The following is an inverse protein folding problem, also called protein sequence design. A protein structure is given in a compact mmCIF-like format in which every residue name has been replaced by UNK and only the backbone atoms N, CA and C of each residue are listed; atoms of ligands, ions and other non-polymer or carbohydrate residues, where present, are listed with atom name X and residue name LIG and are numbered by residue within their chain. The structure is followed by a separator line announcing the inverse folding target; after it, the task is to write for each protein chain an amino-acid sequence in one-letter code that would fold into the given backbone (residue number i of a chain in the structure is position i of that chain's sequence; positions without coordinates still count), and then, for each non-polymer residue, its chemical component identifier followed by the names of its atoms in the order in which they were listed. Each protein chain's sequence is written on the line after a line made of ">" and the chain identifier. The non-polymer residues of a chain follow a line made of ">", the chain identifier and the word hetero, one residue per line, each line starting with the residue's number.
data_IF_243900448359
#
_entry.id   IF_243900448359
#
_cell.length_a   1.000
_cell.length_b   1.000
_cell.length_c   1.000
_cell.angle_alpha   90.00
_cell.angle_beta   90.00
_cell.angle_gamma   90.00
#
_symmetry.space_group_name_H-M   'P 1'
#
loop_
_entity.id
_entity.type
_entity.pdbx_description
1 polymer ?
#
# COMPACT_ATOMS: atom_id res chain seq x y z
N UNK A 1 -6.91 51.81 33.00
CA UNK A 1 -6.67 50.91 31.82
C UNK A 1 -5.88 50.24 32.52
N UNK A 2 -6.76 48.92 33.22
CA UNK A 2 -5.79 47.67 33.71
C UNK A 2 -5.39 46.78 32.23
N UNK A 3 -4.10 46.95 32.50
CA UNK A 3 -3.52 46.12 31.56
C UNK A 3 -3.91 44.33 31.88
N UNK A 4 -4.64 43.92 31.08
CA UNK A 4 -5.05 42.28 30.91
C UNK A 4 -3.78 41.30 30.73
N UNK A 5 -2.85 40.97 31.18
CA UNK A 5 -1.76 39.82 30.97
C UNK A 5 -2.92 38.68 30.41
N UNK A 6 -2.59 38.93 28.91
CA UNK A 6 -2.78 37.50 28.08
C UNK A 6 -1.93 36.87 28.21
N UNK A 7 -1.61 35.27 29.73
CA UNK A 7 -0.87 34.37 29.17
C UNK A 7 -1.50 34.07 27.64
N UNK A 8 -0.82 33.12 27.14
CA UNK A 8 -0.48 32.36 26.12
C UNK A 8 -0.90 31.15 26.43
N UNK A 9 -2.15 30.49 26.57
CA UNK A 9 -2.36 29.62 27.05
C UNK A 9 -1.38 28.13 26.11
N UNK A 10 -0.37 27.68 27.09
CA UNK A 10 0.06 26.46 26.15
C UNK A 10 -0.83 25.38 26.06
N UNK A 11 -0.99 25.32 25.03
CA UNK A 11 -2.19 24.18 24.61
C UNK A 11 -1.63 23.16 24.69
N UNK A 12 -1.65 21.87 25.28
CA UNK A 12 -1.49 20.80 25.66
C UNK A 12 -1.60 19.96 23.96
N UNK A 13 -0.03 19.89 23.57
CA UNK A 13 -0.52 19.36 22.18
C UNK A 13 -1.06 17.56 22.25
N UNK A 14 -2.34 17.61 21.62
CA UNK A 14 -2.93 16.45 21.92
C UNK A 14 -1.82 15.11 21.63
N UNK A 15 -1.41 14.58 22.47
CA UNK A 15 -0.63 13.42 22.04
C UNK A 15 -0.94 12.34 21.63
N UNK A 16 -1.38 12.22 20.10
CA UNK A 16 -2.18 11.38 19.26
C UNK A 16 -1.35 9.80 19.69
N UNK A 17 -1.83 8.52 20.53
CA UNK A 17 -1.27 7.60 20.71
C UNK A 17 -1.10 6.87 19.62
N UNK A 18 -0.53 6.21 19.40
CA UNK A 18 -0.55 5.03 18.31
C UNK A 18 -1.66 3.75 18.44
N UNK A 19 -2.03 3.75 17.31
CA UNK A 19 -3.39 2.89 18.15
C UNK A 19 -3.06 0.72 17.00
N UNK A 20 -3.60 0.08 17.15
CA UNK A 20 -3.69 -1.33 16.40
C UNK A 20 -4.99 -1.63 16.43
N UNK A 21 -4.86 -2.32 15.41
CA UNK A 21 -6.27 -3.28 15.28
C UNK A 21 -6.20 -4.90 15.62
N UNK A 22 -4.72 -4.99 16.25
CA UNK A 22 -4.48 -6.43 17.08
C UNK A 22 -3.84 -5.99 18.09
N UNK A 23 -3.78 -5.94 19.16
CA UNK A 23 -2.51 -5.71 20.45
C UNK A 23 -1.60 -6.51 20.53
N UNK A 24 -1.33 -7.79 19.84
CA UNK A 24 -0.87 -9.04 19.57
C UNK A 24 0.71 -8.52 18.62
N UNK A 25 -0.12 -7.67 17.48
CA UNK A 25 0.61 -7.78 16.33
C UNK A 25 1.54 -6.20 16.55
N UNK A 26 2.58 -5.73 15.99
CA UNK A 26 3.34 -4.75 16.22
C UNK A 26 3.26 -3.55 15.27
N UNK A 27 2.10 -4.20 14.43
CA UNK A 27 1.27 -2.89 13.18
C UNK A 27 0.96 -1.58 13.93
N UNK A 28 1.42 -0.71 14.23
CA UNK A 28 1.05 0.11 14.73
C UNK A 28 0.59 1.45 13.46
N UNK A 29 -0.44 1.77 14.14
CA UNK A 29 -1.39 2.97 12.95
C UNK A 29 -1.02 4.47 13.90
N UNK A 30 -0.22 5.42 12.94
CA UNK A 30 0.17 6.54 13.57
C UNK A 30 -0.11 7.65 12.48
N UNK A 31 -0.13 8.94 13.20
CA UNK A 31 -0.15 9.95 12.03
C UNK A 31 0.43 9.39 10.46
N UNK A 32 -0.08 9.64 9.34
CA UNK A 32 -1.50 10.99 9.15
C UNK A 32 -2.36 9.76 9.26
N UNK A 33 -2.27 7.92 9.37
CA UNK A 33 -3.33 7.42 9.46
C UNK A 33 -4.64 7.20 10.94
N UNK A 34 -5.62 6.83 10.65
CA UNK A 34 -6.55 7.20 12.00
C UNK A 34 -7.55 6.24 11.52
N UNK A 35 -7.89 5.62 12.67
CA UNK A 35 -8.92 4.78 12.89
C UNK A 35 -10.45 5.26 13.58
N UNK A 36 -11.52 6.16 12.43
CA UNK A 36 -12.21 6.59 12.80
C UNK A 36 -13.21 5.50 14.25
N UNK A 37 -13.84 7.19 15.26
CA UNK A 37 -14.40 6.75 16.48
C UNK A 37 -13.06 5.73 17.60
N UNK A 38 -11.97 5.40 17.10
CA UNK A 38 -11.12 5.29 18.04
C UNK A 38 -10.40 6.16 18.78
N UNK A 39 -10.05 6.67 17.75
CA UNK A 39 -9.05 8.06 17.66
C UNK A 39 -9.54 9.40 17.38
N UNK A 40 -9.49 10.58 17.91
CA UNK A 40 -9.43 11.70 17.65
C UNK A 40 -9.28 12.26 16.17
N UNK A 41 -10.50 13.34 15.48
CA UNK A 41 -10.05 14.05 14.60
C UNK A 41 -8.62 14.34 14.05
N UNK A 42 -8.28 14.82 15.17
CA UNK A 42 -7.17 15.42 15.07
C UNK A 42 -5.73 14.93 15.16
N UNK A 43 -6.11 13.24 15.12
CA UNK A 43 -4.78 12.12 15.28
C UNK A 43 -5.07 11.48 13.69
N UNK A 44 -5.46 12.11 12.75
CA UNK A 44 -5.10 11.97 11.33
C UNK A 44 -5.59 12.82 10.23
N UNK A 45 -4.91 12.51 9.33
CA UNK A 45 -4.63 13.57 8.14
C UNK A 45 -5.83 13.09 7.15
N UNK A 46 -6.85 14.40 6.74
CA UNK A 46 -8.36 13.83 5.81
C UNK A 46 -7.58 13.16 4.80
N UNK A 47 -8.15 11.96 4.37
CA UNK A 47 -7.88 11.08 3.58
C UNK A 47 -7.08 9.84 3.85
N UNK A 48 -6.82 9.49 4.94
CA UNK A 48 -5.58 8.75 5.41
C UNK A 48 -6.66 7.73 6.73
N UNK A 49 -8.23 7.78 6.40
CA UNK A 49 -8.92 6.74 7.38
C UNK A 49 -9.07 5.42 7.20
N UNK A 50 -8.25 4.76 8.42
CA UNK A 50 -8.26 2.98 8.14
C UNK A 50 -9.15 2.24 9.03
N UNK A 51 -9.80 1.16 8.97
CA UNK A 51 -10.77 0.50 10.13
C UNK A 51 -10.23 -0.85 10.26
N UNK A 52 -10.89 -1.58 11.02
CA UNK A 52 -10.47 -3.21 11.79
C UNK A 52 -11.56 -3.94 11.15
N UNK A 53 -11.09 -5.23 10.86
CA UNK A 53 -12.05 -6.52 10.47
C UNK A 53 -12.01 -6.92 11.51
N UNK A 54 -12.76 -7.75 12.04
CA UNK A 54 -12.78 -8.95 13.06
C UNK A 54 -11.99 -9.84 13.78
N UNK A 55 -10.54 -10.10 12.93
CA UNK A 55 -9.99 -10.91 12.97
C UNK A 55 -8.17 -9.39 13.59
N UNK A 56 -8.43 -8.66 13.81
CA UNK A 56 -7.71 -7.69 14.14
C UNK A 56 -6.74 -6.55 12.67
N UNK A 57 -7.07 -7.21 11.59
CA UNK A 57 -6.24 -6.58 10.60
C UNK A 57 -6.55 -5.26 10.37
N UNK A 58 -5.79 -4.78 10.04
CA UNK A 58 -5.95 -3.40 9.12
C UNK A 58 -6.77 -3.29 7.82
N UNK A 59 -7.26 -2.67 7.78
CA UNK A 59 -8.33 -2.38 6.61
C UNK A 59 -8.33 -0.85 5.91
N UNK A 60 -7.35 -0.79 4.01
CA UNK A 60 -7.51 0.78 3.10
C UNK A 60 -9.16 0.46 2.97
N UNK A 61 -10.12 1.48 2.79
CA UNK A 61 -10.49 1.46 1.48
C UNK A 61 -10.67 2.53 0.54
N UNK A 62 -10.17 2.27 -0.73
CA UNK A 62 -10.41 3.54 -1.72
C UNK A 62 -11.61 3.81 -1.93
N UNK A 63 -11.87 5.18 -2.16
CA UNK A 63 -13.09 5.30 -2.52
C UNK A 63 -13.08 5.69 -4.05
N UNK A 64 -12.65 5.64 -4.86
CA UNK A 64 -12.59 5.36 -6.40
C UNK A 64 -12.53 3.79 -6.89
N UNK A 65 -13.01 3.03 -6.07
CA UNK A 65 -13.27 1.21 -6.67
C UNK A 65 -14.99 1.39 -6.66
N UNK A 66 -15.13 0.61 -7.97
CA UNK A 66 -16.57 0.44 -8.40
C UNK A 66 -17.06 -0.33 -7.36
N UNK A 67 -16.06 -1.27 -6.22
CA UNK A 67 -15.89 -2.40 -5.63
C UNK A 67 -16.00 -1.78 -4.19
N UNK A 68 -16.56 -1.58 -2.94
CA UNK A 68 -16.94 -1.34 -2.08
C UNK A 68 -15.89 -2.40 -1.00
N UNK A 69 -15.18 -2.70 -1.22
CA UNK A 69 -14.30 -3.93 -0.74
C UNK A 69 -12.96 -3.31 -0.34
N UNK A 70 -12.36 -3.33 0.69
CA UNK A 70 -11.72 -2.69 1.29
C UNK A 70 -10.34 -3.74 1.15
N UNK A 71 -9.04 -3.21 1.24
CA UNK A 71 -7.74 -3.85 1.06
C UNK A 71 -7.33 -4.18 2.41
N UNK A 72 -6.69 -5.36 2.54
CA UNK A 72 -5.74 -5.87 3.56
C UNK A 72 -4.35 -4.69 3.59
N UNK A 73 -4.30 -3.84 4.62
CA UNK A 73 -2.84 -3.26 4.94
C UNK A 73 -1.84 -4.50 5.39
N UNK A 74 -0.94 -4.75 4.78
CA UNK A 74 0.10 -5.56 5.10
C UNK A 74 1.08 -5.23 6.20
N UNK A 75 1.35 -4.04 5.52
CA UNK A 75 2.45 -3.19 6.46
C UNK A 75 2.30 -1.57 5.68
N UNK A 76 3.28 -0.55 7.01
CA UNK A 76 2.95 0.96 6.81
C UNK A 76 5.22 1.20 7.12
N UNK A 77 5.14 1.89 6.16
CA UNK A 77 6.40 2.20 6.01
C UNK A 77 6.72 3.71 6.52
N UNK A 78 6.47 4.20 7.47
CA UNK A 78 6.31 6.00 7.97
C UNK A 78 7.70 6.69 7.35
N UNK A 79 8.71 5.81 7.88
CA UNK A 79 10.19 6.21 7.12
C UNK A 79 10.37 6.98 5.55
N UNK A 80 9.69 6.08 4.85
CA UNK A 80 9.74 6.01 3.23
C UNK A 80 8.33 6.91 2.76
N UNK A 81 7.22 6.57 3.52
CA UNK A 81 5.74 7.00 3.23
C UNK A 81 5.27 5.85 2.05
N UNK A 82 5.52 4.69 2.70
CA UNK A 82 4.90 3.71 1.67
C UNK A 82 4.33 3.05 2.70
N UNK A 83 3.23 1.90 1.61
CA UNK A 83 1.94 1.36 1.90
C UNK A 83 1.94 0.16 1.30
N UNK A 84 2.15 -1.27 2.31
CA UNK A 84 1.51 -2.42 1.11
C UNK A 84 0.65 -3.17 1.32
N UNK A 85 -0.44 -3.05 0.39
CA UNK A 85 -1.95 -3.26 0.91
C UNK A 85 -2.06 -5.28 0.13
N UNK A 86 -2.79 -5.95 0.01
CA UNK A 86 -3.27 -7.22 -0.73
C UNK A 86 -4.69 -7.42 -0.81
N UNK A 87 -5.01 -8.35 -1.54
CA UNK A 87 -6.44 -8.15 -1.37
C UNK A 87 -6.77 -9.35 -0.78
N UNK A 88 -8.26 -9.33 -0.09
CA UNK A 88 -8.53 -10.55 0.95
C UNK A 88 -8.89 -11.88 0.47
N UNK A 89 -9.16 -11.89 -0.73
CA UNK A 89 -8.98 -13.15 -1.79
C UNK A 89 -7.94 -13.18 -2.99
N UNK A 90 -6.76 -13.05 -2.03
CA UNK A 90 -5.32 -13.37 -1.86
C UNK A 90 -5.12 -12.91 -3.82
N UNK A 91 -5.68 -12.20 -4.37
CA UNK A 91 -5.74 -12.58 -5.82
C UNK A 91 -5.58 -10.30 -6.51
N UNK A 92 -4.36 -9.73 -5.52
CA UNK A 92 -4.00 -8.73 -6.06
C UNK A 92 -3.88 -8.31 -7.59
N UNK A 93 -3.15 -9.29 -8.63
CA UNK A 93 -3.65 -9.69 -10.20
C UNK A 93 -4.98 -9.27 -10.69
N UNK A 94 -6.03 -9.72 -9.67
CA UNK A 94 -7.71 -9.77 -10.37
C UNK A 94 -8.06 -8.72 -10.05
N UNK A 95 -7.27 -8.06 -9.14
CA UNK A 95 -8.00 -6.31 -8.90
C UNK A 95 -7.61 -5.24 -9.56
N UNK A 96 -6.09 -5.44 -9.95
CA UNK A 96 -5.80 -5.02 -11.34
C UNK A 96 -6.21 -4.78 -12.50
N UNK A 97 -6.14 -6.33 -13.08
CA UNK A 97 -7.04 -6.51 -14.37
C UNK A 97 -8.32 -6.11 -14.36
N UNK A 98 -9.24 -6.28 -13.19
CA UNK A 98 -11.07 -5.69 -13.37
C UNK A 98 -11.29 -4.94 -12.82
N UNK A 99 -10.39 -4.30 -11.84
CA UNK A 99 -10.83 -3.25 -11.18
C UNK A 99 -10.04 -1.68 -11.86
N UNK A 100 -10.28 -1.35 -12.17
CA UNK A 100 -9.39 0.55 -12.41
C UNK A 100 -9.78 1.28 -11.70
N UNK A 101 -8.27 0.68 -10.50
CA UNK A 101 -7.64 1.25 -9.33
C UNK A 101 -6.73 2.34 -10.25
N UNK A 102 -8.11 3.52 -9.76
CA UNK A 102 -7.46 4.63 -9.99
C UNK A 102 -7.22 5.77 -8.48
N UNK A 103 -6.25 5.88 -8.48
CA UNK A 103 -6.01 6.62 -7.06
C UNK A 103 -6.37 7.83 -7.18
N UNK A 104 -6.70 8.57 -8.17
CA UNK A 104 -7.20 10.11 -8.50
C UNK A 104 -8.27 10.70 -7.26
N UNK A 105 -8.14 12.01 -6.78
CA UNK A 105 -8.97 12.06 -5.74
C UNK A 105 -8.51 10.89 -4.26
N UNK A 106 -7.29 10.39 -4.24
CA UNK A 106 -7.12 9.50 -2.73
C UNK A 106 -5.56 10.44 -2.57
N UNK A 107 -5.22 10.54 -1.29
CA UNK A 107 -4.02 11.13 -0.87
C UNK A 107 -2.91 10.15 -1.72
N UNK A 108 -3.21 9.04 -1.59
CA UNK A 108 -2.15 7.82 -2.31
C UNK A 108 -1.51 8.32 -4.02
N UNK A 109 -0.22 8.14 -3.87
CA UNK A 109 0.34 7.46 -5.56
C UNK A 109 0.52 6.00 -5.28
N UNK A 110 0.81 5.92 -6.78
CA UNK A 110 1.71 4.50 -6.98
C UNK A 110 2.79 4.58 -6.21
N UNK A 111 3.42 3.43 -5.37
CA UNK A 111 4.56 3.27 -5.07
C UNK A 111 6.25 3.31 -6.36
N UNK A 112 7.24 3.78 -5.58
CA UNK A 112 8.46 3.91 -6.54
C UNK A 112 8.82 2.55 -7.67
N UNK A 113 8.67 1.32 -7.04
CA UNK A 113 8.93 0.09 -7.98
C UNK A 113 7.70 -0.33 -8.91
N UNK A 114 7.24 0.89 -10.01
CA UNK A 114 6.05 0.87 -10.60
C UNK A 114 7.01 -0.05 -12.04
N UNK A 115 6.57 -0.96 -12.59
CA UNK A 115 6.65 -1.83 -13.79
C UNK A 115 5.73 -2.33 -14.95
N UNK A 116 5.98 -1.73 -16.08
CA UNK A 116 4.91 -2.68 -17.16
C UNK A 116 4.84 -4.14 -17.10
N UNK A 117 3.54 -5.03 -16.89
CA UNK A 117 3.50 -6.18 -16.86
C UNK A 117 2.34 -6.30 -17.67
N UNK A 118 3.20 -7.35 -18.69
CA UNK A 118 2.20 -8.14 -19.63
C UNK A 118 1.46 -9.49 -19.11
N UNK A 119 -0.10 -9.46 -18.99
CA UNK A 119 -1.08 -10.40 -18.46
C UNK A 119 -1.46 -11.63 -19.95
N UNK A 120 -0.93 -12.90 -19.92
CA UNK A 120 -1.23 -13.73 -21.14
C UNK A 120 -1.98 -14.71 -20.74
N UNK A 121 -2.77 -15.05 -21.37
CA UNK A 121 -3.53 -16.34 -21.65
C UNK A 121 -2.96 -17.71 -22.19
N UNK A 122 -2.35 -18.69 -21.38
CA UNK A 122 -1.54 -19.59 -21.99
C UNK A 122 -2.27 -21.06 -22.04
N UNK A 123 -3.52 -20.77 -21.60
CA UNK A 123 -4.28 -21.93 -21.97
C UNK A 123 -4.81 -23.11 -23.36
N UNK A 124 -4.45 -22.32 -24.18
CA UNK A 124 -3.99 -23.16 -25.31
C UNK A 124 -2.77 -23.39 -25.99
N UNK A 125 -1.80 -23.16 -24.77
CA UNK A 125 -0.17 -23.54 -25.29
C UNK A 125 -0.26 -25.33 -24.67
N UNK A 126 0.77 -26.04 -25.67
CA UNK A 126 0.88 -27.35 -25.45
C UNK A 126 1.83 -27.37 -24.32
N UNK A 127 0.87 -27.03 -23.00
CA UNK A 127 2.16 -27.39 -21.68
C UNK A 127 1.07 -28.41 -20.80
N UNK A 128 -0.07 -29.24 -21.78
CA UNK A 128 -0.38 -30.38 -21.03
C UNK A 128 0.52 -31.72 -21.41
N UNK A 129 2.24 -31.54 -21.56
CA UNK A 129 3.02 -32.35 -21.53
C UNK A 129 3.45 -32.33 -20.15
N UNK A 130 3.65 -33.89 -19.76
CA UNK A 130 4.56 -33.68 -17.99
C UNK A 130 6.10 -33.08 -18.13
N UNK A 131 6.38 -32.39 -19.18
CA UNK A 131 7.48 -31.58 -19.07
C UNK A 131 7.50 -30.29 -20.06
N UNK A 132 7.14 -29.62 -19.81
CA UNK A 132 6.63 -28.89 -20.74
C UNK A 132 6.66 -27.47 -19.83
N UNK A 133 7.86 -27.21 -19.28
CA UNK A 133 8.46 -25.78 -18.29
C UNK A 133 8.13 -24.60 -19.36
N UNK A 134 7.86 -23.08 -18.51
CA UNK A 134 7.11 -22.29 -19.06
C UNK A 134 8.78 -21.61 -18.49
N UNK A 135 8.81 -20.60 -19.86
CA UNK A 135 10.01 -20.10 -20.06
C UNK A 135 10.93 -19.14 -18.81
N UNK A 136 12.13 -19.52 -18.31
CA UNK A 136 12.37 -18.19 -17.00
C UNK A 136 12.39 -16.93 -17.39
N UNK A 137 11.43 -16.02 -16.41
CA UNK A 137 10.84 -15.10 -16.46
C UNK A 137 9.40 -14.69 -16.52
N UNK A 138 8.97 -15.74 -16.39
CA UNK A 138 7.46 -16.30 -16.75
C UNK A 138 6.48 -16.78 -15.34
N UNK A 139 5.75 -15.99 -15.15
CA UNK A 139 5.19 -16.25 -13.61
C UNK A 139 3.88 -16.55 -13.83
N UNK A 140 3.52 -17.84 -13.57
CA UNK A 140 2.12 -18.03 -13.27
C UNK A 140 1.32 -17.50 -12.33
N UNK A 141 0.12 -16.80 -12.59
CA UNK A 141 -0.36 -16.24 -11.38
C UNK A 141 -2.07 -17.48 -11.05
N UNK A 142 -1.22 -18.18 -10.23
CA UNK A 142 -2.30 -19.14 -9.59
C UNK A 142 -3.51 -18.96 -9.17
N UNK A 143 -4.15 -17.45 -8.80
CA UNK A 143 -5.32 -16.82 -8.30
C UNK A 143 -6.26 -16.61 -9.76
N UNK A 144 -5.59 -16.29 -10.75
CA UNK A 144 -6.28 -16.74 -12.06
C UNK A 144 -6.24 -17.85 -12.80
N UNK A 145 -5.68 -18.62 -12.75
CA UNK A 145 -5.61 -20.12 -13.53
C UNK A 145 -6.40 -21.22 -12.51
N UNK A 146 -6.64 -22.19 -13.34
CA UNK A 146 -7.30 -23.59 -13.03
C UNK A 146 -6.65 -24.39 -14.06
N UNK A 147 -7.95 -25.58 -14.07
CA UNK A 147 -6.66 -27.04 -14.42
C UNK A 147 -6.88 -26.89 -15.86
N UNK A 148 -7.54 -26.26 -16.55
CA UNK A 148 -7.70 -26.10 -17.82
C UNK A 148 -7.10 -24.52 -18.52
N UNK A 149 -7.39 -23.63 -17.35
CA UNK A 149 -7.02 -22.03 -17.62
C UNK A 149 -5.59 -21.48 -16.65
N UNK A 150 -4.60 -20.85 -17.42
CA UNK A 150 -3.37 -20.61 -17.63
C UNK A 150 -3.33 -19.08 -17.49
N UNK A 151 -2.84 -18.44 -16.74
CA UNK A 151 -2.91 -17.21 -16.23
C UNK A 151 -1.60 -16.84 -16.40
N UNK A 152 -0.45 -16.44 -17.00
CA UNK A 152 1.04 -15.93 -16.53
C UNK A 152 0.95 -14.11 -16.81
N UNK A 153 2.04 -13.90 -16.33
CA UNK A 153 2.84 -12.87 -16.12
C UNK A 153 4.16 -12.74 -16.23
N UNK A 154 4.44 -11.59 -17.67
CA UNK A 154 6.09 -11.34 -17.47
C UNK A 154 6.07 -9.65 -17.41
N UNK A 155 7.19 -9.11 -17.19
CA UNK A 155 7.97 -8.04 -17.73
C UNK A 155 8.59 -7.80 -18.84
N UNK A 156 9.21 -8.58 -19.39
CA UNK A 156 10.04 -8.56 -20.69
C UNK A 156 9.42 -9.13 -22.25
N UNK A 157 9.35 -7.33 -22.42
CA UNK A 157 8.81 -7.19 -23.69
C UNK A 157 9.22 -8.71 -24.74
N UNK A 158 10.14 -8.99 -24.84
CA UNK A 158 11.07 -9.81 -25.91
C UNK A 158 10.24 -11.61 -25.37
N UNK A 159 10.76 -11.56 -23.74
CA UNK A 159 9.53 -12.90 -23.53
C UNK A 159 7.91 -13.21 -24.01
N UNK A 160 7.25 -11.74 -23.79
CA UNK A 160 5.81 -11.78 -24.19
C UNK A 160 5.59 -11.88 -25.48
N UNK A 161 6.77 -11.29 -26.48
CA UNK A 161 6.26 -11.62 -27.97
C UNK A 161 7.07 -13.07 -28.18
N UNK A 162 7.32 -13.87 -27.34
CA UNK A 162 8.10 -15.15 -27.56
C UNK A 162 6.96 -16.16 -27.42
N UNK A 163 6.28 -15.71 -26.05
CA UNK A 163 4.87 -16.84 -25.96
C UNK A 163 3.48 -16.55 -26.60
N UNK A 164 3.76 -15.65 -27.48
CA UNK A 164 2.89 -15.03 -28.08
C UNK A 164 2.91 -16.29 -29.37
N UNK A 165 4.31 -15.98 -29.75
CA UNK A 165 4.35 -16.82 -31.40
C UNK A 165 5.18 -18.01 -31.03
N UNK A 166 5.47 -18.86 -30.23
CA UNK A 166 6.10 -20.06 -29.61
C UNK A 166 4.91 -21.07 -28.93
N UNK A 167 4.57 -20.54 -28.02
CA UNK A 167 3.61 -20.84 -27.18
C UNK A 167 1.77 -20.80 -27.53
N UNK A 168 1.67 -19.53 -28.53
CA UNK A 168 0.46 -19.37 -28.55
C UNK A 168 -0.34 -18.90 -27.54
N UNK A 169 -0.02 -18.03 -26.60
CA UNK A 169 -0.39 -17.55 -25.52
C UNK A 169 -0.91 -15.72 -26.10
N UNK A 170 -1.95 -15.83 -25.70
CA UNK A 170 -3.10 -14.16 -25.81
C UNK A 170 -2.86 -13.11 -25.04
N UNK A 171 -2.39 -12.18 -25.76
CA UNK A 171 -2.24 -10.96 -24.82
C UNK A 171 -3.73 -10.16 -23.77
N UNK A 172 -4.05 -10.57 -22.52
CA UNK A 172 -5.00 -10.31 -22.05
C UNK A 172 -5.06 -8.38 -21.78
N UNK A 173 -4.23 -8.31 -21.41
CA UNK A 173 -3.63 -6.83 -20.51
C UNK A 173 -2.28 -6.51 -20.42
N UNK A 174 -1.80 -5.14 -20.47
CA UNK A 174 -1.00 -4.28 -20.40
C UNK A 174 -1.15 -3.41 -19.03
N UNK A 175 -0.46 -3.82 -18.00
CA UNK A 175 -0.69 -2.80 -17.00
C UNK A 175 0.60 -2.06 -16.32
N UNK A 176 0.43 -1.27 -15.38
CA UNK A 176 1.60 -0.73 -14.92
C UNK A 176 1.19 -0.54 -13.62
N UNK A 177 1.81 -1.02 -12.84
CA UNK A 177 1.80 -1.52 -11.30
C UNK A 177 2.75 -1.66 -10.37
N UNK A 178 3.17 -1.15 -8.81
CA UNK A 178 4.32 -1.19 -8.08
C UNK A 178 4.01 -2.66 -7.39
N UNK A 179 4.39 -3.66 -7.52
CA UNK A 179 3.87 -5.25 -7.85
C UNK A 179 5.28 -5.15 -6.60
N UNK A 180 4.84 -5.69 -5.39
CA UNK A 180 5.71 -5.96 -4.67
C UNK A 180 5.86 -7.68 -3.96
N UNK A 181 6.81 -8.08 -4.17
CA UNK A 181 6.67 -9.37 -3.94
C UNK A 181 7.74 -9.90 -2.95
N UNK A 182 7.27 -9.97 -1.40
CA UNK A 182 8.32 -10.49 -0.19
C UNK A 182 9.39 -11.60 -0.47
N UNK A 183 9.23 -12.46 -1.24
CA UNK A 183 10.17 -13.77 -1.47
C UNK A 183 11.21 -13.69 -2.90
N UNK A 184 10.95 -12.24 -3.10
CA UNK A 184 12.45 -12.32 -4.06
C UNK A 184 13.55 -12.02 -3.32
N UNK A 185 13.54 -12.02 -1.79
CA UNK A 185 14.83 -11.63 -1.26
C UNK A 185 15.90 -13.20 -0.55
N UNK A 186 15.52 -14.15 -0.80
CA UNK A 186 15.76 -15.71 -0.89
C UNK A 186 15.50 -16.73 -2.05
N UNK A 187 15.77 -16.28 -3.29
CA UNK A 187 16.66 -17.14 -4.00
C UNK A 187 15.00 -18.75 -4.69
N UNK A 188 14.16 -18.29 -4.46
CA UNK A 188 12.99 -19.35 -4.26
C UNK A 188 11.65 -18.58 -5.31
N UNK A 189 11.69 -18.73 -6.45
CA UNK A 189 10.03 -18.46 -6.85
C UNK A 189 9.34 -18.90 -6.40
N UNK A 190 8.45 -17.80 -6.22
CA UNK A 190 7.07 -18.58 -5.07
C UNK A 190 6.07 -19.24 -6.16
N UNK A 191 6.13 -20.36 -5.53
CA UNK A 191 4.87 -21.66 -6.12
C UNK A 191 3.64 -20.65 -6.01
N UNK A 192 3.43 -20.00 -7.09
CA UNK A 192 2.21 -19.18 -7.49
C UNK A 192 2.04 -17.75 -6.78
N UNK A 193 1.95 -16.62 -7.85
CA UNK A 193 1.63 -15.16 -7.43
C UNK A 193 0.23 -15.07 -6.17
N UNK A 194 -0.13 -15.80 -5.83
CA UNK A 194 -1.26 -15.50 -4.52
C UNK A 194 -0.96 -14.45 -3.59
N UNK A 195 0.45 -14.36 -3.11
CA UNK A 195 1.10 -13.15 -2.18
C UNK A 195 1.36 -12.48 -2.45
N UNK A 196 1.32 -11.77 -3.70
CA UNK A 196 1.58 -10.76 -4.22
C UNK A 196 0.92 -9.74 -3.73
N UNK A 197 1.99 -8.27 -3.04
CA UNK A 197 1.52 -6.96 -2.44
C UNK A 197 1.65 -5.97 -3.67
N UNK A 198 0.29 -5.15 -3.50
CA UNK A 198 0.49 -3.74 -4.05
C UNK A 198 0.99 -2.32 -3.45
N UNK A 199 1.99 -1.89 -3.74
CA UNK A 199 2.78 -0.72 -3.02
C UNK A 199 2.25 0.37 -3.45
N UNK A 200 1.56 1.22 -2.54
CA UNK A 200 1.51 2.84 -1.98
C UNK A 200 2.42 3.83 -2.13
N UNK A 201 1.88 4.91 -2.32
CA UNK A 201 2.74 6.17 -1.53
C UNK A 201 2.09 6.85 -1.39
N UNK A 202 2.50 7.81 -0.48
CA UNK A 202 1.54 9.26 -0.06
C UNK A 202 2.97 10.07 0.30
N UNK A 203 2.80 11.84 -0.56
CA UNK A 203 3.44 12.73 -0.01
C UNK A 203 3.06 13.88 0.75
N UNK A 204 1.54 13.72 0.75
CA UNK A 204 1.45 14.75 1.91
C UNK A 204 0.71 14.16 3.14
N UNK A 205 0.40 14.28 4.44
CA UNK A 205 1.33 14.91 4.52
C UNK A 205 2.98 14.54 4.58
N UNK A 206 4.36 15.52 4.44
CA UNK A 206 5.47 14.61 4.61
C UNK A 206 6.23 15.01 5.90
N UNK A 207 6.58 13.97 5.94
CA UNK A 207 6.94 13.32 7.33
C UNK A 207 8.33 12.15 7.40
N UNK A 208 8.93 12.48 6.06
CA UNK A 208 10.21 11.62 6.25
C UNK A 208 10.92 12.09 7.12
N UNK A 209 11.61 13.15 7.12
CA UNK A 209 12.43 13.80 7.92
C UNK A 209 12.38 13.64 9.17
N UNK A 210 10.86 13.79 10.18
CA UNK A 210 10.46 14.02 11.08
C UNK A 210 10.99 12.45 11.47
N UNK A 211 10.05 11.29 11.19
CA UNK A 211 10.18 10.06 11.09
C UNK A 211 12.00 9.87 11.63
N UNK A 212 12.58 9.86 10.67
CA UNK A 212 14.06 9.87 10.46
C UNK A 212 14.72 10.32 11.65
N UNK A 213 14.51 11.46 11.84
CA UNK A 213 15.24 11.97 13.47
C UNK A 213 14.49 11.45 14.49
N UNK A 214 13.74 10.79 14.60
CA UNK A 214 12.77 10.03 15.78
C UNK A 214 11.65 11.24 16.41
N UNK A 215 11.24 11.58 15.52
CA UNK A 215 10.22 12.74 16.05
C UNK A 215 8.72 11.96 15.30
N UNK A 216 7.83 12.21 15.98
CA UNK A 216 6.22 11.95 15.63
C UNK A 216 5.67 13.18 15.04
N UNK A 217 5.21 12.81 13.51
CA UNK A 217 4.26 13.93 12.55
C UNK A 217 3.11 14.21 13.74
N UNK A 218 1.99 15.52 13.41
CA UNK A 218 0.61 15.62 13.91
C UNK A 218 0.61 17.23 13.53
N UNK A 219 -0.81 17.40 13.50
CA UNK A 219 -1.08 19.11 13.28
C UNK A 219 -0.39 19.59 14.39
N UNK A 220 -0.05 20.83 14.26
CA UNK A 220 0.83 21.95 14.55
C UNK A 220 0.03 23.10 15.66
N UNK A 221 -1.35 22.66 15.46
CA UNK A 221 -2.57 22.93 16.28
C UNK A 221 -3.65 22.61 16.30
N UNK A 222 -5.00 23.03 16.58
CA UNK A 222 -6.24 22.65 16.97
C UNK A 222 -7.15 22.97 15.53
N UNK A 223 -6.80 23.69 14.64
CA UNK A 223 -7.54 24.10 13.18
C UNK A 223 -6.16 24.00 12.26
N UNK A 224 -7.04 23.61 10.79
CA UNK A 224 -6.28 23.51 9.75
C UNK A 224 -5.72 22.29 9.47
N UNK A 225 -4.67 22.12 8.25
CA UNK A 225 -4.13 21.40 8.11
C UNK A 225 -2.68 21.38 8.01
N UNK A 226 -2.09 22.04 8.83
CA UNK A 226 -0.57 22.13 8.85
C UNK A 226 0.02 21.03 10.09
N UNK A 227 1.17 20.60 9.17
CA UNK A 227 2.05 19.70 9.99
C UNK A 227 3.03 19.69 10.44
N UNK A 228 3.41 19.71 11.95
CA UNK A 228 4.64 19.96 12.41
C UNK A 228 5.17 18.62 12.50
N UNK A 229 6.46 18.51 13.06
CA UNK A 229 7.21 17.39 13.46
C UNK A 229 7.30 17.83 15.42
N UNK A 230 7.53 16.74 16.09
CA UNK A 230 7.58 16.50 17.31
C UNK A 230 8.45 15.77 17.98
N UNK A 231 10.13 16.28 18.04
CA UNK A 231 10.87 15.05 18.62
C UNK A 231 10.53 14.90 20.12
N UNK A 232 10.96 14.10 20.64
CA UNK A 232 11.03 13.37 21.65
C UNK A 232 11.82 13.46 22.72
N UNK A 233 12.26 14.95 23.13
CA UNK A 233 12.92 15.41 23.77
C UNK A 233 14.45 15.40 24.03
N UNK A 234 14.88 16.66 22.41
CA UNK A 234 16.21 17.36 23.57
C UNK A 234 15.38 18.40 23.57
N UNK A 235 15.70 19.14 24.60
CA UNK A 235 14.75 20.69 24.72
C UNK A 235 14.80 21.44 24.33
N UNK A 236 13.97 22.10 23.36
CA UNK A 236 13.67 23.08 22.50
C UNK A 236 12.69 23.17 21.74
N UNK A 237 11.17 23.46 21.82
CA UNK A 237 10.45 23.20 20.21
C UNK A 237 10.31 24.18 19.76
N UNK A 238 11.70 24.04 18.25
CA UNK A 238 12.02 25.00 17.51
C UNK A 238 10.51 24.91 16.63
N UNK A 239 9.39 25.55 16.04
CA UNK A 239 8.25 25.88 15.21
C UNK A 239 9.45 26.51 14.33
N UNK A 240 10.01 25.65 13.26
CA UNK A 240 10.61 26.47 11.34
C UNK A 240 9.49 26.85 11.01
N UNK A 241 8.96 28.30 10.68
CA UNK A 241 8.12 28.90 9.90
C UNK A 241 8.22 28.59 8.35
#
# INVERSE_FOLDING_TARGET
>A
IICLSFTPHLQAIEICPYFSCNKHRPDTIEFPFRVPRNQTVRCGYPGFDLSCNSNGGTLLKLPSLKSSDPFIVQGIDYSKQLLWISDPEKCIPNRILNMDLNLTGTPYGWGPDNAEYSFLNCSNSNLGGPNSQMPDGTLVISCLSSGNFTVVMTWENLLEEKMVREWKCEVIKRVTAPFWLPEFGQGSYPDGMSDMLLQLSWDIPDCRDCVIRGGSCGFAGDSGLTVGCFLSGGNGGESLS
#
